data_IF_153533843249
#
_entry.id   IF_153533843249
#
_cell.length_a   1.000
_cell.length_b   1.000
_cell.length_c   1.000
_cell.angle_alpha   90.00
_cell.angle_beta   90.00
_cell.angle_gamma   90.00
#
_symmetry.space_group_name_H-M   'P 1'
#
loop_
_entity.id
_entity.type
_entity.pdbx_description
1 polymer ?
#
# COMPACT_ATOMS: atom_id res chain seq x y z
N UNK A 1 -25.65 39.10 90.00
CA UNK A 1 -26.92 38.48 89.76
C UNK A 1 -27.39 40.01 89.11
N UNK A 2 -28.42 39.71 87.91
CA UNK A 2 -29.18 40.77 87.25
C UNK A 2 -29.27 40.62 85.68
N UNK A 3 -29.47 39.65 85.09
CA UNK A 3 -29.31 39.55 83.69
C UNK A 3 -30.73 39.71 83.24
N UNK A 4 -30.92 41.30 82.73
CA UNK A 4 -32.19 42.14 82.33
C UNK A 4 -32.41 41.37 80.95
N UNK A 5 -32.87 40.58 80.62
CA UNK A 5 -33.20 39.77 79.21
C UNK A 5 -34.40 40.66 79.14
N UNK A 6 -34.50 41.59 78.28
CA UNK A 6 -35.57 42.25 77.68
C UNK A 6 -36.11 41.09 76.32
N UNK A 7 -36.89 40.62 76.40
CA UNK A 7 -37.78 39.90 75.13
C UNK A 7 -38.05 41.25 74.24
N UNK A 8 -37.35 41.07 73.24
CA UNK A 8 -38.16 41.87 71.96
C UNK A 8 -38.84 41.03 71.34
N UNK A 9 -40.69 41.24 71.18
CA UNK A 9 -41.28 40.71 70.59
C UNK A 9 -41.12 41.53 68.92
N UNK A 10 -41.14 40.76 67.51
CA UNK A 10 -41.02 41.66 66.52
C UNK A 10 -40.52 40.20 65.45
N UNK A 11 -40.47 40.83 64.09
CA UNK A 11 -39.87 39.75 62.94
C UNK A 11 -38.48 40.44 63.03
N UNK A 12 -38.01 41.27 63.44
CA UNK A 12 -36.45 41.92 63.06
C UNK A 12 -35.09 41.39 63.87
N UNK A 13 -34.16 41.52 63.38
CA UNK A 13 -33.43 40.38 64.14
C UNK A 13 -32.71 41.95 64.88
N UNK A 14 -31.59 41.79 65.87
CA UNK A 14 -31.12 43.23 66.23
C UNK A 14 -29.63 42.75 65.48
N UNK A 15 -29.13 44.22 64.95
CA UNK A 15 -27.59 44.73 64.73
C UNK A 15 -26.65 44.54 65.53
N UNK A 16 -25.66 43.62 65.24
CA UNK A 16 -24.66 43.77 66.04
C UNK A 16 -23.35 44.44 65.35
N UNK A 17 -22.78 45.20 66.20
CA UNK A 17 -21.75 46.21 66.30
C UNK A 17 -20.51 45.57 65.46
N UNK A 18 -20.02 46.02 64.51
CA UNK A 18 -19.01 45.44 63.60
C UNK A 18 -17.80 45.87 64.26
N UNK A 19 -16.47 44.96 64.32
CA UNK A 19 -15.44 45.30 65.09
C UNK A 19 -14.48 45.98 64.02
N UNK A 20 -13.67 46.85 64.23
CA UNK A 20 -12.68 47.54 63.63
C UNK A 20 -11.37 47.44 64.88
N UNK A 21 -10.60 46.72 64.22
CA UNK A 21 -9.19 46.17 64.86
C UNK A 21 -8.10 46.87 65.19
N UNK A 22 -6.88 45.76 65.96
CA UNK A 22 -5.94 45.94 66.19
C UNK A 22 -5.09 46.77 67.06
N UNK A 23 -4.09 46.43 67.80
CA UNK A 23 -2.83 45.36 67.21
C UNK A 23 -1.89 44.77 68.15
N UNK A 24 -1.11 44.09 68.28
CA UNK A 24 0.45 43.19 68.66
C UNK A 24 -0.05 42.13 70.12
N UNK A 25 0.71 41.86 70.44
CA UNK A 25 2.20 40.81 69.94
C UNK A 25 1.95 39.40 69.88
N UNK A 26 2.82 38.58 69.24
CA UNK A 26 3.18 37.37 69.51
C UNK A 26 2.91 36.07 70.09
N UNK A 27 2.56 34.68 69.10
CA UNK A 27 3.24 34.00 69.32
C UNK A 27 3.07 32.89 68.60
N UNK A 28 3.94 31.83 67.87
CA UNK A 28 3.38 31.11 66.29
C UNK A 28 2.41 29.85 67.27
N UNK A 29 1.64 29.24 66.82
CA UNK A 29 1.60 27.46 66.24
C UNK A 29 0.75 27.96 65.19
N UNK A 30 1.13 26.83 64.31
CA UNK A 30 0.90 26.78 62.90
C UNK A 30 -1.35 26.14 63.27
N UNK A 31 -1.81 26.81 62.23
CA UNK A 31 -2.88 25.95 61.95
C UNK A 31 -3.32 26.65 59.74
N UNK A 32 -2.30 25.84 59.10
CA UNK A 32 -2.72 26.03 57.65
C UNK A 32 -4.20 25.99 57.99
N UNK A 33 -5.06 26.51 57.60
CA UNK A 33 -6.52 26.56 56.74
C UNK A 33 -6.49 27.25 55.78
N UNK A 34 -5.75 27.15 54.29
CA UNK A 34 -5.63 28.18 53.36
C UNK A 34 -7.54 28.18 52.85
N UNK A 35 -8.16 28.86 52.89
CA UNK A 35 -9.41 28.88 52.27
C UNK A 35 -9.16 28.92 50.62
N UNK A 36 -9.96 27.78 50.21
CA UNK A 36 -9.87 27.59 49.00
C UNK A 36 -10.76 29.28 48.79
N UNK A 37 -10.41 30.10 48.33
CA UNK A 37 -11.00 30.96 47.08
C UNK A 37 -11.18 30.41 45.62
N UNK A 38 -12.41 29.93 45.52
CA UNK A 38 -12.43 29.43 44.17
C UNK A 38 -12.01 30.13 43.20
N UNK A 39 -10.86 30.17 42.57
CA UNK A 39 -10.57 31.13 41.32
C UNK A 39 -10.53 30.01 40.33
N UNK A 40 -11.70 31.16 39.68
CA UNK A 40 -11.80 30.76 38.15
C UNK A 40 -11.07 30.81 37.84
N UNK A 41 -10.93 29.67 36.89
CA UNK A 41 -9.67 29.63 35.98
C UNK A 41 -9.61 31.38 34.85
N UNK A 42 -8.78 31.74 35.43
CA UNK A 42 -8.16 33.41 34.33
C UNK A 42 -8.01 32.43 32.78
N UNK A 43 -8.75 32.64 31.97
CA UNK A 43 -8.56 31.95 30.80
C UNK A 43 -7.11 32.55 30.15
N UNK A 44 -6.23 31.27 30.12
CA UNK A 44 -5.04 31.94 29.42
C UNK A 44 -4.81 32.19 28.11
N UNK A 45 -5.28 33.09 28.02
CA UNK A 45 -5.40 33.23 26.17
C UNK A 45 -3.58 32.78 25.92
N UNK A 46 -3.93 31.42 24.99
CA UNK A 46 -3.23 30.80 23.83
C UNK A 46 -2.89 32.05 23.29
N UNK A 47 -1.44 32.44 22.54
CA UNK A 47 -1.32 33.64 21.59
C UNK A 47 -1.60 32.82 20.68
N UNK A 48 -3.14 33.57 20.12
CA UNK A 48 -3.71 33.38 18.68
C UNK A 48 -2.47 33.23 16.86
N UNK A 49 -1.73 33.48 17.30
CA UNK A 49 -0.54 33.12 16.33
C UNK A 49 0.02 31.55 16.37
N UNK A 50 -0.20 30.95 17.75
CA UNK A 50 0.38 29.72 18.02
C UNK A 50 -0.72 28.74 17.25
N UNK A 51 -2.17 29.27 17.65
CA UNK A 51 -3.09 28.33 16.80
C UNK A 51 -2.96 28.63 15.60
N UNK A 52 -2.94 29.70 14.73
CA UNK A 52 -2.75 29.90 13.16
C UNK A 52 -1.59 29.72 12.81
N UNK A 53 -0.33 28.86 13.25
CA UNK A 53 0.57 27.96 13.10
C UNK A 53 0.03 26.55 13.00
N UNK A 54 -0.25 26.23 14.13
CA UNK A 54 -0.47 24.93 14.42
C UNK A 54 -1.70 24.12 13.82
N UNK A 55 -2.37 25.19 13.45
CA UNK A 55 -3.36 24.84 11.86
C UNK A 55 -2.49 25.05 10.71
N UNK A 56 -1.85 25.66 10.29
CA UNK A 56 -1.16 25.86 9.08
C UNK A 56 -0.15 24.08 9.00
N UNK A 57 0.30 24.22 9.89
CA UNK A 57 0.94 22.84 10.18
C UNK A 57 0.49 21.66 9.84
N UNK A 58 -0.56 21.58 10.44
CA UNK A 58 -1.65 19.93 10.27
C UNK A 58 -1.97 20.50 8.65
N UNK A 59 -2.53 21.75 7.98
CA UNK A 59 -3.14 21.83 6.76
C UNK A 59 -1.17 21.06 5.93
N UNK A 60 -0.67 21.84 6.09
CA UNK A 60 0.94 21.44 5.60
C UNK A 60 0.79 19.65 5.60
N UNK A 61 0.91 19.11 6.75
CA UNK A 61 1.12 18.01 6.65
C UNK A 61 -0.08 16.84 5.89
N UNK A 62 -1.51 17.68 5.97
CA UNK A 62 -2.60 16.90 4.83
C UNK A 62 -2.05 17.19 3.63
N UNK A 63 -1.76 18.09 3.10
CA UNK A 63 -1.13 18.46 1.82
C UNK A 63 -0.09 17.40 1.30
N UNK A 64 0.62 17.44 1.95
CA UNK A 64 1.91 16.18 1.92
C UNK A 64 1.32 14.95 1.45
N UNK A 65 0.47 14.26 2.43
CA UNK A 65 0.08 13.56 2.03
C UNK A 65 -0.82 13.23 0.91
N UNK A 66 -1.75 14.30 0.79
CA UNK A 66 -2.59 14.52 -0.54
C UNK A 66 -1.86 14.44 -1.79
N UNK A 67 -0.27 15.11 -1.86
CA UNK A 67 -0.06 15.03 -3.21
C UNK A 67 1.25 13.34 -3.25
N UNK A 68 1.28 13.10 -2.34
CA UNK A 68 1.93 11.68 -1.98
C UNK A 68 0.76 10.45 -2.94
N UNK A 69 -0.69 10.77 -2.30
CA UNK A 69 -1.41 9.96 -3.01
C UNK A 69 -1.96 10.21 -3.70
N UNK A 70 -1.82 11.43 -4.73
CA UNK A 70 -2.08 11.40 -6.25
C UNK A 70 -0.78 11.31 -6.93
N UNK A 71 0.58 11.17 -6.48
CA UNK A 71 1.48 10.56 -7.15
C UNK A 71 1.17 8.97 -7.20
N UNK A 72 0.77 8.37 -6.16
CA UNK A 72 0.85 6.85 -6.28
C UNK A 72 -0.55 6.49 -6.70
N UNK A 73 -1.13 7.16 -6.94
CA UNK A 73 -2.77 7.09 -8.03
C UNK A 73 -2.40 7.22 -9.69
N UNK A 74 -1.51 8.22 -9.73
CA UNK A 74 -0.79 8.59 -10.89
C UNK A 74 0.05 6.95 -11.63
N UNK A 75 0.88 6.78 -10.60
CA UNK A 75 1.62 5.52 -10.59
C UNK A 75 0.87 4.29 -10.94
N UNK A 76 -0.38 3.94 -10.02
CA UNK A 76 -0.76 3.13 -9.93
C UNK A 76 -1.98 2.94 -11.46
N UNK A 77 -2.22 3.72 -12.03
CA UNK A 77 -2.64 3.89 -12.95
C UNK A 77 -1.84 3.69 -14.20
N UNK A 78 -0.94 4.32 -14.17
CA UNK A 78 -0.25 3.56 -15.11
C UNK A 78 0.43 1.93 -14.95
N UNK A 79 1.05 1.70 -13.85
CA UNK A 79 0.95 0.02 -13.61
C UNK A 79 -0.34 -0.79 -14.35
N UNK A 80 -1.50 -0.34 -14.02
CA UNK A 80 -2.64 -0.99 -14.45
C UNK A 80 -2.66 -0.59 -16.01
N UNK A 81 -2.70 0.41 -16.88
CA UNK A 81 -2.80 0.43 -18.87
C UNK A 81 -1.58 -1.09 -18.91
N UNK A 82 -0.07 -0.69 -18.21
CA UNK A 82 1.27 -1.68 -18.77
C UNK A 82 0.42 -2.84 -18.32
N UNK A 83 0.31 -3.30 -17.48
CA UNK A 83 -0.38 -4.35 -17.45
C UNK A 83 -1.83 -5.26 -18.44
N UNK A 84 -2.50 -4.15 -18.25
CA UNK A 84 -3.50 -4.59 -19.74
C UNK A 84 -2.92 -4.89 -20.42
N UNK A 85 -1.89 -4.11 -20.99
CA UNK A 85 -1.33 -3.78 -22.58
C UNK A 85 -0.30 -5.49 -22.33
N UNK A 86 0.12 -6.09 -21.22
CA UNK A 86 0.93 -7.18 -21.35
C UNK A 86 0.08 -8.31 -21.24
N UNK A 87 -1.18 -8.01 -20.39
CA UNK A 87 -2.06 -9.55 -20.97
C UNK A 87 -2.61 -9.57 -22.29
N UNK A 88 -3.35 -8.36 -23.23
CA UNK A 88 -3.38 -8.00 -24.46
C UNK A 88 -2.46 -8.46 -25.00
N UNK A 89 -0.98 -8.57 -24.81
CA UNK A 89 -0.20 -9.02 -25.92
C UNK A 89 -0.01 -10.98 -25.93
N UNK A 90 -0.16 -11.62 -24.32
CA UNK A 90 -0.05 -12.36 -24.06
C UNK A 90 -1.10 -13.57 -24.98
N UNK A 91 -2.53 -13.04 -24.66
CA UNK A 91 -4.01 -13.22 -25.27
C UNK A 91 -3.58 -13.18 -26.53
N UNK A 92 -3.06 -12.19 -27.51
CA UNK A 92 -3.03 -12.50 -28.88
C UNK A 92 -1.86 -13.26 -29.19
N UNK A 93 -1.14 -13.64 -28.07
CA UNK A 93 0.36 -14.39 -28.57
C UNK A 93 -0.28 -16.11 -28.35
N UNK A 94 -1.51 -16.28 -27.15
CA UNK A 94 -2.06 -17.47 -27.00
C UNK A 94 -3.05 -17.60 -28.32
N UNK A 95 -3.72 -16.57 -28.78
CA UNK A 95 -4.82 -16.94 -29.70
C UNK A 95 -3.78 -17.07 -31.11
N UNK A 96 -2.70 -16.72 -31.88
CA UNK A 96 -1.58 -17.02 -32.54
C UNK A 96 -0.95 -18.17 -32.65
N UNK A 97 -1.20 -18.63 -31.59
CA UNK A 97 -0.44 -20.19 -31.03
C UNK A 97 -1.16 -21.52 -31.23
N UNK A 98 -3.10 -20.88 -30.92
CA UNK A 98 -3.86 -21.55 -31.31
C UNK A 98 -4.19 -21.77 -32.92
N UNK A 99 -4.37 -21.02 -33.52
CA UNK A 99 -4.51 -20.71 -34.88
C UNK A 99 -3.29 -21.28 -35.55
N UNK A 100 -2.23 -21.69 -35.52
CA UNK A 100 -0.92 -22.10 -35.47
C UNK A 100 -1.15 -23.15 -35.37
N UNK A 101 -1.28 -23.92 -34.63
CA UNK A 101 -1.85 -25.74 -34.26
C UNK A 101 -3.26 -25.70 -35.13
N UNK A 102 -4.02 -25.11 -35.52
CA UNK A 102 -5.38 -25.20 -36.13
C UNK A 102 -4.78 -25.29 -37.21
N UNK A 103 -3.87 -24.60 -38.27
CA UNK A 103 -3.51 -24.33 -38.99
C UNK A 103 -2.35 -25.21 -40.01
N UNK A 104 -2.02 -26.07 -39.10
CA UNK A 104 -1.51 -27.20 -39.39
C UNK A 104 -2.50 -28.55 -39.65
N UNK A 105 -3.57 -28.01 -40.04
CA UNK A 105 -4.78 -28.80 -40.41
C UNK A 105 -4.09 -29.91 -41.86
N UNK A 106 -4.04 -30.99 -41.38
CA UNK A 106 -3.96 -31.95 -42.58
C UNK A 106 -4.67 -31.91 -43.68
N UNK A 107 -5.86 -31.37 -43.20
CA UNK A 107 -7.02 -30.71 -44.65
C UNK A 107 -6.87 -30.50 -45.13
N UNK A 108 -5.94 -28.89 -44.80
CA UNK A 108 -5.74 -27.45 -45.61
C UNK A 108 -4.03 -28.29 -46.67
N UNK A 109 -3.23 -29.42 -46.38
CA UNK A 109 -2.35 -29.56 -46.46
C UNK A 109 -2.86 -30.66 -47.90
N UNK A 110 -3.79 -31.55 -47.73
CA UNK A 110 -4.50 -32.17 -48.10
C UNK A 110 -4.86 -31.86 -49.26
N UNK A 111 -5.68 -30.55 -49.12
CA UNK A 111 -6.16 -29.72 -50.42
C UNK A 111 -4.77 -28.86 -51.53
N UNK A 112 -4.20 -28.80 -50.93
CA UNK A 112 -3.12 -28.03 -51.66
C UNK A 112 -2.45 -29.33 -52.52
N UNK A 113 -2.43 -30.57 -51.54
CA UNK A 113 -1.73 -31.33 -52.62
C UNK A 113 -2.25 -32.17 -53.87
N UNK A 114 -3.53 -31.97 -53.31
CA UNK A 114 -4.99 -32.27 -54.45
C UNK A 114 -4.64 -31.37 -55.42
N UNK A 115 -5.19 -30.25 -55.04
CA UNK A 115 -5.30 -29.12 -56.51
C UNK A 115 -4.34 -28.39 -56.71
N UNK A 116 -3.21 -28.18 -56.32
CA UNK A 116 -2.01 -27.02 -57.03
C UNK A 116 -1.24 -28.92 -57.22
N UNK A 117 -0.72 -30.00 -56.50
CA UNK A 117 0.39 -30.62 -56.76
C UNK A 117 -0.42 -31.74 -57.96
N UNK A 118 -1.43 -32.07 -57.83
CA UNK A 118 -2.31 -32.95 -58.71
C UNK A 118 -1.96 -34.31 -58.13
N UNK A 119 -1.22 -34.03 -56.36
CA UNK A 119 -1.77 -35.37 -55.81
C UNK A 119 -2.99 -36.14 -55.95
N UNK A 120 -2.82 -37.33 -55.23
CA UNK A 120 -4.48 -37.87 -55.27
C UNK A 120 -3.67 -39.54 -54.03
N UNK A 121 -4.45 -40.01 -53.58
CA UNK A 121 -4.31 -40.92 -52.83
C UNK A 121 -4.27 -42.26 -53.48
N UNK A 122 -2.74 -43.08 -53.32
CA UNK A 122 -3.02 -43.99 -53.86
C UNK A 122 -3.53 -45.28 -53.86
N UNK A 123 -3.89 -46.19 -54.54
CA UNK A 123 -4.87 -47.28 -55.05
C UNK A 123 -4.59 -48.56 -54.11
N UNK A 124 -4.94 -49.37 -53.58
CA UNK A 124 -4.65 -50.39 -53.02
C UNK A 124 -3.28 -51.57 -53.53
N UNK A 125 -3.45 -51.66 -54.59
CA UNK A 125 -2.18 -52.42 -55.04
C UNK A 125 -1.07 -51.65 -54.94
N UNK A 126 -0.73 -50.36 -54.77
CA UNK A 126 0.33 -49.31 -54.79
C UNK A 126 1.16 -49.62 -53.47
N UNK A 127 0.30 -49.87 -52.43
CA UNK A 127 0.57 -50.23 -51.24
C UNK A 127 1.32 -51.49 -50.66
N UNK A 128 2.89 -50.81 -50.20
CA UNK A 128 3.45 -51.61 -49.75
C UNK A 128 3.75 -51.35 -48.10
N UNK A 129 2.90 -52.60 -47.52
CA UNK A 129 2.72 -52.65 -45.74
C UNK A 129 4.55 -52.82 -45.56
N UNK A 130 5.06 -51.71 -44.79
CA UNK A 130 5.84 -52.16 -43.74
C UNK A 130 5.88 -52.14 -42.29
N UNK A 131 6.47 -53.53 -41.82
CA UNK A 131 6.39 -53.58 -40.56
C UNK A 131 7.30 -52.86 -39.53
N UNK A 132 6.91 -51.40 -39.18
CA UNK A 132 7.65 -51.06 -38.27
C UNK A 132 7.73 -51.49 -36.79
N UNK A 133 8.92 -51.43 -35.85
CA UNK A 133 9.45 -51.83 -34.94
C UNK A 133 8.44 -51.14 -34.07
N UNK A 134 8.43 -51.50 -32.92
CA UNK A 134 7.36 -50.42 -31.61
C UNK A 134 8.16 -49.76 -30.89
N UNK A 135 9.61 -49.69 -31.55
CA UNK A 135 11.04 -48.84 -30.37
C UNK A 135 10.56 -47.28 -31.18
N UNK A 136 9.13 -46.68 -30.37
CA UNK A 136 8.88 -44.77 -29.89
C UNK A 136 10.19 -44.72 -29.34
N UNK A 137 11.30 -44.15 -29.17
CA UNK A 137 12.02 -43.23 -28.34
C UNK A 137 11.19 -41.43 -28.18
N UNK A 138 10.55 -41.08 -27.40
CA UNK A 138 10.61 -39.46 -27.73
C UNK A 138 11.71 -39.12 -27.12
N UNK A 139 12.77 -38.64 -27.88
CA UNK A 139 14.00 -37.31 -27.09
C UNK A 139 12.99 -36.17 -26.39
N UNK A 140 12.97 -36.40 -25.45
CA UNK A 140 12.22 -35.32 -24.34
C UNK A 140 13.79 -34.73 -24.12
N UNK A 141 12.97 -33.84 -25.07
CA UNK A 141 14.53 -32.45 -25.00
C UNK A 141 14.05 -31.42 -23.41
N UNK A 142 14.88 -32.24 -22.65
CA UNK A 142 15.13 -31.80 -21.15
C UNK A 142 15.41 -30.24 -20.89
N UNK A 143 14.21 -29.53 -21.01
CA UNK A 143 14.39 -28.04 -21.63
C UNK A 143 15.23 -27.16 -20.36
N UNK A 144 15.09 -27.66 -19.18
CA UNK A 144 15.82 -27.48 -18.50
C UNK A 144 17.06 -27.98 -18.31
N UNK A 145 17.56 -28.63 -18.95
CA UNK A 145 19.18 -28.86 -19.19
C UNK A 145 19.76 -27.83 -20.60
N UNK A 146 18.63 -27.65 -21.36
CA UNK A 146 19.24 -26.46 -22.13
C UNK A 146 18.40 -25.31 -21.92
N UNK A 147 17.85 -24.81 -20.90
CA UNK A 147 17.90 -23.58 -19.91
C UNK A 147 19.30 -23.19 -19.08
N UNK A 148 19.49 -23.73 -18.40
CA UNK A 148 20.75 -23.91 -17.39
C UNK A 148 21.98 -23.79 -18.54
N UNK A 149 21.95 -24.32 -19.11
CA UNK A 149 23.56 -24.39 -20.35
C UNK A 149 23.37 -23.35 -20.91
N UNK A 150 22.28 -22.18 -21.14
CA UNK A 150 21.98 -21.03 -22.11
C UNK A 150 22.10 -19.96 -20.88
N UNK A 151 21.61 -20.42 -20.21
CA UNK A 151 22.36 -19.64 -18.58
C UNK A 151 23.44 -19.11 -17.92
N UNK A 152 23.92 -20.57 -17.61
CA UNK A 152 26.05 -20.81 -17.56
C UNK A 152 26.10 -19.81 -18.89
N UNK A 153 25.99 -20.66 -20.18
CA UNK A 153 26.55 -19.62 -20.84
C UNK A 153 26.40 -17.88 -20.94
N UNK A 154 25.38 -17.39 -20.67
CA UNK A 154 25.22 -15.80 -20.37
C UNK A 154 25.97 -15.69 -19.38
N UNK A 155 26.22 -16.54 -18.25
CA UNK A 155 27.14 -15.26 -17.05
C UNK A 155 28.11 -15.22 -17.37
N UNK A 156 29.00 -16.94 -18.19
CA UNK A 156 30.26 -17.04 -18.47
C UNK A 156 30.90 -15.56 -19.21
N UNK A 157 29.66 -15.45 -19.82
CA UNK A 157 30.02 -14.16 -21.37
C UNK A 157 30.07 -12.93 -20.89
N UNK A 158 29.38 -12.79 -19.85
CA UNK A 158 29.27 -11.38 -18.64
C UNK A 158 30.58 -11.66 -17.84
N UNK A 159 30.80 -12.84 -16.84
CA UNK A 159 31.95 -12.56 -16.78
C UNK A 159 33.52 -12.72 -17.47
N UNK A 160 33.34 -13.57 -18.71
CA UNK A 160 34.61 -13.43 -19.43
C UNK A 160 34.50 -11.47 -20.34
N UNK A 161 33.71 -11.15 -20.36
CA UNK A 161 33.78 -9.73 -21.02
C UNK A 161 34.38 -9.00 -20.12
N UNK A 162 33.96 -9.04 -18.98
CA UNK A 162 34.14 -8.22 -17.63
C UNK A 162 35.83 -8.35 -17.10
N UNK A 163 36.37 -9.63 -17.12
CA UNK A 163 37.71 -9.83 -17.17
C UNK A 163 38.61 -9.45 -18.81
N UNK A 164 38.25 -9.30 -19.51
CA UNK A 164 38.63 -8.70 -20.68
C UNK A 164 38.35 -7.11 -20.73
N UNK A 165 37.22 -6.24 -20.10
CA UNK A 165 37.64 -5.04 -20.18
C UNK A 165 38.60 -4.97 -19.15
N UNK A 166 38.73 -5.16 -18.23
CA UNK A 166 39.60 -5.37 -17.19
C UNK A 166 41.02 -5.23 -17.06
N UNK A 167 41.42 -6.31 -17.56
CA UNK A 167 42.95 -6.97 -18.47
C UNK A 167 43.05 -5.53 -19.75
N UNK A 168 44.52 -5.21 -19.79
CA UNK A 168 44.61 -4.58 -20.94
C UNK A 168 44.71 -5.77 -22.61
#
# INVERSE_FOLDING_TARGET
MDRNNSYIYGSVAPKLPGRTGRPAEQQRIEKKVSKQTRSYPKSSSVPKTRMVFALMFVTAICFVILYRFSVITELNSRMGKLTAEYNQLRDENRMLKVDIETSIDLDHVKHIAETKLNMHKPDKYQLVLVSVPKSNYSVVLNHEYIDETTQKASLVDKVMKTVRAVLP
#
